data_IF_634844436537
#
_entry.id   IF_634844436537
#
_cell.length_a   1.000
_cell.length_b   1.000
_cell.length_c   1.000
_cell.angle_alpha   90.00
_cell.angle_beta   90.00
_cell.angle_gamma   90.00
#
_symmetry.space_group_name_H-M   'P 1'
#
loop_
_entity.id
_entity.type
_entity.pdbx_description
1 polymer ?
#
# COMPACT_ATOMS: atom_id res chain seq x y z
N UNK A 1 -6.35 -7.09 19.94
CA UNK A 1 -5.18 -5.99 19.78
C UNK A 1 -5.81 -4.77 19.14
N UNK A 2 -5.22 -3.73 19.62
CA UNK A 2 -5.33 -2.16 19.37
C UNK A 2 -5.92 -2.08 17.44
N UNK A 3 -6.28 -1.55 17.15
CA UNK A 3 -6.31 -1.30 15.65
C UNK A 3 -5.20 0.02 15.11
N UNK A 4 -4.37 -0.68 13.97
CA UNK A 4 -3.52 -0.06 13.94
C UNK A 4 -3.76 1.02 12.92
N UNK A 5 -2.70 2.31 13.48
CA UNK A 5 -3.51 3.72 12.62
C UNK A 5 -2.49 3.88 11.26
N UNK A 6 -3.27 3.50 10.41
CA UNK A 6 -2.99 3.85 8.54
C UNK A 6 -3.20 4.96 8.20
N UNK A 7 -2.34 6.36 7.26
CA UNK A 7 -2.66 7.10 6.96
C UNK A 7 -1.97 7.14 5.49
N UNK A 8 -2.79 8.28 5.03
CA UNK A 8 -2.22 8.70 4.02
C UNK A 8 -2.10 10.28 3.46
N UNK A 9 -1.24 10.74 2.50
CA UNK A 9 -1.39 12.12 2.54
C UNK A 9 -2.10 12.02 1.46
N UNK A 10 -2.86 14.09 1.28
CA UNK A 10 -4.01 14.00 0.67
C UNK A 10 -3.37 14.82 -0.63
N UNK A 11 -2.37 14.66 -1.44
CA UNK A 11 -2.31 15.11 -2.82
C UNK A 11 -2.78 14.53 -3.98
N UNK A 12 -2.79 15.52 -5.28
CA UNK A 12 -3.37 15.11 -6.65
C UNK A 12 -2.41 13.68 -7.32
N UNK A 13 -2.58 12.83 -6.32
CA UNK A 13 -2.42 11.22 -6.74
C UNK A 13 -3.02 10.62 -7.50
N UNK A 14 -2.73 9.59 -8.05
CA UNK A 14 -3.16 8.53 -8.68
C UNK A 14 -3.91 7.24 -7.97
N UNK A 15 -5.27 7.58 -8.08
CA UNK A 15 -6.26 6.94 -7.15
C UNK A 15 -5.85 5.53 -6.42
N UNK A 16 -5.71 4.75 -7.57
CA UNK A 16 -5.57 3.48 -7.06
C UNK A 16 -4.13 2.78 -6.45
N UNK A 17 -2.94 3.84 -6.76
CA UNK A 17 -2.35 3.98 -5.49
C UNK A 17 -1.87 4.05 -4.04
N UNK A 18 -3.12 4.36 -3.79
CA UNK A 18 -3.75 4.63 -2.62
C UNK A 18 -5.00 3.70 -2.00
N UNK A 19 -6.02 3.64 -3.01
CA UNK A 19 -7.25 2.75 -2.48
C UNK A 19 -7.29 1.52 -2.85
N UNK A 20 -6.39 1.08 -4.14
CA UNK A 20 -6.10 -0.34 -3.65
C UNK A 20 -5.38 -1.05 -2.56
N UNK A 21 -4.33 -0.80 -2.38
CA UNK A 21 -3.56 -0.96 -1.52
C UNK A 21 -4.55 -0.71 -0.03
N UNK A 22 -5.44 -0.09 0.03
CA UNK A 22 -6.38 0.27 1.04
C UNK A 22 -7.60 -0.70 1.00
N UNK A 23 -7.96 -1.08 -0.12
CA UNK A 23 -9.08 -2.14 -0.06
C UNK A 23 -8.09 -3.67 -0.03
N UNK A 24 -7.28 -3.64 -0.22
CA UNK A 24 -6.48 -5.32 0.42
C UNK A 24 -6.26 -5.28 1.67
N UNK A 25 -6.23 -4.66 2.34
CA UNK A 25 -5.82 -4.19 3.81
C UNK A 25 -6.87 -4.31 4.79
N UNK A 26 -8.07 -3.37 4.00
CA UNK A 26 -9.37 -3.40 4.70
C UNK A 26 -10.39 -4.72 4.47
N UNK A 27 -9.93 -5.63 3.70
CA UNK A 27 -10.51 -6.72 3.09
C UNK A 27 -10.05 -7.52 3.87
N UNK A 28 -8.76 -7.76 4.26
CA UNK A 28 -8.04 -8.44 4.95
C UNK A 28 -8.11 -8.46 6.68
N UNK A 29 -8.78 -7.84 6.97
CA UNK A 29 -9.21 -7.07 8.56
C UNK A 29 -10.20 -8.09 9.00
N UNK A 30 -10.33 -8.02 10.35
CA UNK A 30 -11.02 -8.67 11.17
C UNK A 30 -12.05 -8.37 11.26
N UNK A 31 -12.41 -7.30 11.13
CA UNK A 31 -14.18 -6.81 10.94
C UNK A 31 -14.52 -7.20 9.78
N UNK A 32 -13.85 -7.10 8.24
CA UNK A 32 -14.50 -7.49 7.31
C UNK A 32 -14.40 -9.05 7.43
N UNK A 33 -13.61 -9.40 7.57
CA UNK A 33 -13.60 -11.14 7.84
C UNK A 33 -14.96 -11.47 8.16
N UNK A 34 -14.90 -11.08 9.71
CA UNK A 34 -16.22 -11.39 10.70
C UNK A 34 -17.06 -10.73 9.41
N UNK A 35 -17.58 -9.90 8.77
CA UNK A 35 -18.84 -9.36 8.24
C UNK A 35 -19.32 -9.96 7.06
N UNK A 36 -18.15 -11.09 6.16
CA UNK A 36 -18.38 -11.94 5.12
C UNK A 36 -18.59 -13.08 5.60
N UNK A 37 -18.49 -13.75 7.22
CA UNK A 37 -18.91 -14.73 7.56
C UNK A 37 -20.20 -15.66 7.28
N UNK A 38 -21.21 -14.82 6.89
CA UNK A 38 -22.80 -15.49 6.74
C UNK A 38 -22.54 -15.81 4.95
N UNK A 39 -22.14 -15.68 4.05
CA UNK A 39 -21.99 -15.89 3.21
C UNK A 39 -20.33 -16.24 2.41
N UNK A 40 -19.21 -16.58 3.53
CA UNK A 40 -18.03 -17.57 3.35
C UNK A 40 -17.73 -18.01 4.63
N UNK A 41 -17.18 -19.42 3.63
CA UNK A 41 -16.54 -20.10 5.24
C UNK A 41 -15.43 -19.70 5.56
N UNK A 42 -15.56 -18.94 7.01
CA UNK A 42 -14.03 -18.17 7.53
C UNK A 42 -14.22 -19.06 8.99
N UNK A 43 -13.12 -19.45 9.23
CA UNK A 43 -12.66 -20.39 10.56
C UNK A 43 -12.56 -18.91 11.37
N UNK A 44 -12.64 -19.30 12.81
CA UNK A 44 -12.57 -18.48 13.74
C UNK A 44 -11.07 -18.12 14.52
N UNK A 45 -9.77 -19.38 13.63
CA UNK A 45 -8.44 -19.06 13.88
C UNK A 45 -7.88 -18.04 12.86
N UNK A 46 -8.53 -18.05 12.15
CA UNK A 46 -8.16 -17.55 10.72
C UNK A 46 -8.40 -15.29 11.39
N UNK A 47 -9.95 -15.35 11.81
CA UNK A 47 -10.04 -14.21 12.22
C UNK A 47 -9.46 -13.91 13.31
N UNK A 48 -9.13 -14.42 14.11
CA UNK A 48 -8.14 -14.43 15.09
C UNK A 48 -6.84 -13.71 14.91
N UNK A 49 -6.38 -14.12 13.91
CA UNK A 49 -4.90 -13.68 12.72
C UNK A 49 -4.93 -12.18 12.52
N UNK A 50 -6.44 -11.88 11.99
CA UNK A 50 -6.43 -10.25 11.62
C UNK A 50 -6.53 -9.19 12.41
N UNK A 51 -5.71 -8.73 11.91
CA UNK A 51 -5.90 -7.14 12.45
C UNK A 51 -6.85 -6.11 12.04
N UNK A 52 -7.05 -4.91 12.53
CA UNK A 52 -8.07 -3.86 11.94
C UNK A 52 -7.39 -2.53 12.06
N UNK A 53 -7.89 -1.94 11.14
CA UNK A 53 -6.88 -0.84 10.89
C UNK A 53 -7.89 0.58 10.76
N UNK A 54 -7.58 1.54 11.01
CA UNK A 54 -8.43 3.14 11.16
C UNK A 54 -7.41 3.98 10.11
N UNK A 55 -8.53 4.21 9.30
CA UNK A 55 -7.81 5.01 8.02
C UNK A 55 -7.78 6.50 8.14
N UNK A 56 -6.86 6.78 7.83
CA UNK A 56 -6.68 8.79 8.15
C UNK A 56 -6.88 9.22 6.57
N UNK A 57 -7.16 9.77 6.12
CA UNK A 57 -6.83 10.86 4.77
C UNK A 57 -6.37 11.87 5.05
N UNK A 58 -4.93 12.26 4.52
CA UNK A 58 -4.36 13.57 5.98
C UNK A 58 -4.10 14.60 4.74
N UNK A 59 -4.54 15.75 4.92
CA UNK A 59 -4.46 16.90 3.99
C UNK A 59 -3.86 17.98 4.60
N UNK A 60 -2.88 19.05 4.24
CA UNK A 60 -2.48 20.27 4.77
C UNK A 60 -4.09 20.86 5.21
N UNK A 61 -4.94 20.85 4.45
CA UNK A 61 -6.19 21.48 5.08
C UNK A 61 -7.45 20.31 4.67
N UNK A 62 -8.59 20.97 5.26
CA UNK A 62 -9.68 19.80 4.84
C UNK A 62 -10.23 20.28 3.38
N UNK A 63 -9.85 20.85 2.55
CA UNK A 63 -10.71 21.10 0.82
C UNK A 63 -10.29 19.73 0.56
N UNK A 64 -11.59 19.55 -0.31
CA UNK A 64 -11.51 18.44 -1.14
C UNK A 64 -10.11 18.68 -2.76
N UNK A 65 -9.35 17.84 -2.78
CA UNK A 65 -8.54 17.81 -3.87
C UNK A 65 -8.99 16.48 -4.97
N UNK A 66 -8.78 17.14 -6.31
CA UNK A 66 -9.11 16.17 -7.67
C UNK A 66 -7.77 14.94 -7.41
N UNK A 67 -8.01 14.18 -7.85
CA UNK A 67 -6.66 13.18 -7.84
C UNK A 67 -6.93 12.80 -9.43
N UNK A 68 -5.48 12.50 -10.07
CA UNK A 68 -5.44 12.34 -11.29
C UNK A 68 -6.43 10.85 -12.15
N UNK A 69 -7.19 10.66 -11.40
CA UNK A 69 -8.15 9.65 -12.04
C UNK A 69 -9.59 10.64 -12.49
N UNK A 70 -9.38 11.12 -13.71
CA UNK A 70 -10.32 11.53 -14.24
C UNK A 70 -10.50 12.72 -13.21
N UNK A 71 -11.84 12.83 -13.32
CA UNK A 71 -12.04 14.40 -12.06
C UNK A 71 -12.91 13.37 -10.79
N UNK A 72 -12.30 12.14 -10.26
CA UNK A 72 -12.29 12.01 -8.77
C UNK A 72 -11.83 12.92 -7.84
N UNK A 73 -12.54 13.18 -6.84
CA UNK A 73 -12.31 14.25 -5.52
C UNK A 73 -12.41 13.42 -4.33
N UNK A 74 -11.19 13.97 -3.52
CA UNK A 74 -11.01 12.99 -2.15
C UNK A 74 -11.14 14.07 -1.23
N UNK A 75 -11.86 14.37 -0.25
CA UNK A 75 -11.65 14.95 1.07
C UNK A 75 -10.99 14.47 2.41
N UNK A 76 -9.92 15.43 2.41
CA UNK A 76 -9.13 14.82 3.72
C UNK A 76 -10.20 14.63 4.89
N UNK A 77 -10.16 13.28 5.97
CA UNK A 77 -10.59 13.40 7.18
C UNK A 77 -9.94 14.13 8.26
N UNK A 78 -8.51 14.28 8.17
CA UNK A 78 -7.62 15.00 9.15
C UNK A 78 -6.68 15.93 8.55
N UNK A 79 -6.23 16.76 8.94
CA UNK A 79 -4.75 17.15 8.67
C UNK A 79 -3.86 16.57 9.74
N UNK A 80 -2.40 17.34 8.38
CA UNK A 80 -0.87 17.15 8.98
C UNK A 80 -0.95 17.62 11.01
N UNK A 81 -1.39 18.62 11.61
CA UNK A 81 -1.61 19.10 13.18
C UNK A 81 -2.86 18.26 13.64
N UNK A 82 -3.32 17.62 13.15
CA UNK A 82 -4.57 16.96 14.14
C UNK A 82 -4.61 15.64 14.10
N UNK A 83 -3.67 14.54 12.87
CA UNK A 83 -3.32 13.87 13.06
C UNK A 83 -2.94 12.34 14.28
N UNK A 84 -3.55 11.49 14.27
CA UNK A 84 -3.09 10.46 15.28
C UNK A 84 -1.69 10.27 14.79
N UNK A 85 -1.06 9.51 15.73
CA UNK A 85 0.44 9.34 15.60
C UNK A 85 -0.45 7.41 14.94
N UNK A 86 0.48 7.48 13.75
CA UNK A 86 0.01 6.78 12.62
C UNK A 86 1.03 5.28 12.96
N UNK A 87 0.98 4.27 12.71
CA UNK A 87 1.76 2.94 12.76
C UNK A 87 2.46 2.82 10.70
N UNK A 88 1.32 3.14 10.06
CA UNK A 88 1.77 3.18 8.87
C UNK A 88 1.44 4.80 7.98
N UNK A 89 2.21 4.78 6.72
CA UNK A 89 2.27 5.83 6.10
C UNK A 89 2.10 5.25 4.85
N UNK A 90 0.94 5.74 4.05
CA UNK A 90 1.11 5.32 2.45
C UNK A 90 1.10 6.60 1.52
N UNK A 91 2.38 6.71 0.65
CA UNK A 91 2.21 8.11 -0.39
C UNK A 91 1.99 7.38 -1.76
N UNK A 92 0.62 8.06 -2.33
CA UNK A 92 1.01 7.64 -3.52
C UNK A 92 1.11 8.71 -4.26
N UNK A 93 1.55 8.15 -5.96
CA UNK A 93 2.06 8.62 -7.11
C UNK A 93 1.43 9.99 -7.69
N UNK A 94 1.90 11.15 -7.55
CA UNK A 94 1.49 12.42 -8.45
C UNK A 94 2.58 12.60 -9.79
N UNK A 95 1.97 13.18 -10.56
CA UNK A 95 3.00 13.51 -11.84
C UNK A 95 4.26 14.50 -11.14
N UNK A 96 5.26 13.46 -11.74
CA UNK A 96 6.61 13.77 -10.52
C UNK A 96 6.92 15.02 -11.27
N UNK A 97 6.68 15.72 -12.63
CA UNK A 97 7.44 16.36 -13.45
C UNK A 97 6.41 17.91 -12.87
N UNK A 98 6.15 17.70 -12.44
CA UNK A 98 4.67 19.14 -11.75
C UNK A 98 4.65 18.97 -10.32
N UNK A 99 4.50 18.18 -9.67
CA UNK A 99 4.61 18.04 -8.54
C UNK A 99 5.90 18.89 -7.36
N UNK A 100 5.44 19.63 -6.27
CA UNK A 100 5.98 20.42 -5.35
C UNK A 100 5.52 19.82 -4.35
N UNK A 101 6.57 19.22 -3.50
CA UNK A 101 6.42 18.74 -1.89
C UNK A 101 6.33 19.96 -1.10
N UNK A 102 4.71 20.09 -0.18
CA UNK A 102 4.21 21.13 0.48
C UNK A 102 5.18 20.95 1.76
N UNK A 103 5.62 21.73 2.23
CA UNK A 103 6.69 21.74 3.08
C UNK A 103 6.36 20.68 5.04
N UNK A 104 4.96 21.07 5.21
CA UNK A 104 4.11 20.30 5.66
C UNK A 104 4.61 18.86 5.53
N UNK A 105 3.72 18.40 4.97
CA UNK A 105 4.41 16.82 4.21
C UNK A 105 5.40 16.26 4.11
N UNK A 106 6.64 17.07 3.83
CA UNK A 106 8.17 17.22 4.56
C UNK A 106 8.52 16.87 5.40
N UNK A 107 7.90 17.74 6.27
CA UNK A 107 7.80 17.52 7.95
C UNK A 107 7.44 16.42 8.49
N UNK A 108 5.81 16.12 7.81
CA UNK A 108 5.19 15.02 8.02
C UNK A 108 5.81 13.90 8.00
N UNK A 109 6.60 13.17 6.80
CA UNK A 109 7.38 12.27 6.63
C UNK A 109 8.45 12.15 7.29
N UNK A 110 9.51 13.30 7.66
CA UNK A 110 10.70 13.34 8.06
C UNK A 110 10.19 12.77 9.39
N UNK A 111 9.22 12.81 10.28
CA UNK A 111 8.99 12.76 11.62
C UNK A 111 8.80 11.55 11.41
N UNK A 112 7.54 10.86 11.00
CA UNK A 112 7.29 9.29 10.78
C UNK A 112 8.20 8.58 10.45
N UNK A 113 9.24 8.74 9.74
CA UNK A 113 10.26 7.78 9.40
C UNK A 113 11.59 7.76 10.67
N UNK A 114 11.60 9.27 10.90
CA UNK A 114 12.43 8.73 12.31
C UNK A 114 12.03 8.13 13.05
N UNK A 115 10.96 8.01 13.65
CA UNK A 115 10.16 7.12 14.42
C UNK A 115 10.25 5.80 14.37
N UNK A 116 11.09 5.41 13.71
CA UNK A 116 10.88 4.09 12.98
C UNK A 116 9.87 3.32 12.51
N UNK A 117 8.38 4.13 12.12
CA UNK A 117 7.31 3.73 11.43
C UNK A 117 7.28 3.10 10.25
N UNK A 118 6.49 2.77 9.90
CA UNK A 118 6.51 1.93 8.26
C UNK A 118 5.78 2.73 7.14
N UNK A 119 6.62 3.55 6.04
CA UNK A 119 6.83 4.02 5.29
C UNK A 119 6.58 3.44 3.77
N UNK A 120 5.40 3.24 3.38
CA UNK A 120 4.95 2.76 1.35
C UNK A 120 5.48 3.83 0.55
N UNK A 121 5.85 3.32 -0.07
CA UNK A 121 5.05 4.28 -1.33
C UNK A 121 4.78 3.39 -2.44
N UNK A 122 4.29 3.97 -3.69
CA UNK A 122 3.96 3.09 -4.83
C UNK A 122 3.77 3.60 -5.97
N UNK A 123 3.71 3.45 -7.04
CA UNK A 123 4.01 4.24 -8.31
C UNK A 123 5.14 5.52 -8.33
N UNK A 124 4.45 6.58 -8.54
CA UNK A 124 5.45 7.53 -8.36
C UNK A 124 5.68 8.59 -6.81
N UNK A 125 5.11 7.36 -5.82
CA UNK A 125 5.04 8.22 -4.55
C UNK A 125 6.39 8.09 -3.95
N UNK A 126 7.53 7.28 -4.19
CA UNK A 126 9.08 7.38 -3.71
C UNK A 126 9.38 8.80 -4.35
N UNK A 127 9.02 9.47 -5.36
CA UNK A 127 9.45 10.96 -5.35
C UNK A 127 9.02 11.54 -4.39
N UNK A 128 7.85 11.67 -3.64
CA UNK A 128 7.45 12.11 -2.86
C UNK A 128 8.27 12.12 -1.24
N UNK A 129 8.99 10.50 -0.91
CA UNK A 129 9.61 10.25 -0.03
C UNK A 129 10.91 10.92 -0.41
N UNK A 130 11.58 10.96 -1.70
CA UNK A 130 12.48 11.66 -2.02
C UNK A 130 12.66 12.86 -1.87
N UNK A 131 11.76 13.52 -2.07
CA UNK A 131 11.77 14.80 -1.81
C UNK A 131 11.89 15.31 -0.75
N UNK A 132 11.11 14.50 0.26
CA UNK A 132 11.29 14.49 1.71
C UNK A 132 12.47 14.37 2.18
N UNK A 133 13.62 14.02 1.51
CA UNK A 133 14.97 13.66 2.20
C UNK A 133 15.19 12.10 2.97
N UNK A 134 13.81 11.49 2.70
CA UNK A 134 14.19 10.40 3.57
C UNK A 134 14.66 9.35 2.92
N UNK A 135 14.94 9.25 1.19
CA UNK A 135 15.44 8.28 0.54
C UNK A 135 16.88 8.05 0.53
N UNK A 136 17.78 9.50 0.88
CA UNK A 136 19.08 9.73 0.85
C UNK A 136 19.98 8.48 1.39
N UNK A 137 20.91 7.89 0.44
CA UNK A 137 21.58 6.89 0.78
C UNK A 137 20.45 4.93 0.59
N UNK A 138 19.35 5.19 0.34
CA UNK A 138 18.65 4.15 0.60
C UNK A 138 18.73 3.62 -0.80
N UNK A 139 18.40 2.03 -0.84
CA UNK A 139 17.71 1.58 -1.67
C UNK A 139 16.41 1.53 -1.82
N UNK A 140 15.82 1.87 -2.98
CA UNK A 140 14.44 2.34 -3.38
C UNK A 140 13.47 1.88 -5.04
N UNK A 141 13.06 1.50 -5.16
CA UNK A 141 12.13 1.74 -6.69
C UNK A 141 11.36 2.52 -6.97
N UNK A 142 10.74 2.82 -7.93
CA UNK A 142 10.05 3.90 -8.58
C UNK A 142 9.22 3.40 -9.69
N UNK A 143 8.00 3.90 -10.14
CA UNK A 143 7.45 3.30 -11.24
C UNK A 143 8.50 3.45 -12.52
N UNK A 144 8.76 2.28 -13.42
CA UNK A 144 9.63 2.11 -14.35
C UNK A 144 9.70 3.19 -15.55
N UNK A 145 8.74 4.01 -15.86
CA UNK A 145 8.61 4.91 -16.87
C UNK A 145 9.62 6.44 -15.57
N UNK A 146 9.31 6.35 -14.74
CA UNK A 146 9.33 7.62 -13.84
C UNK A 146 11.05 7.26 -13.48
N UNK A 147 11.57 6.01 -13.33
CA UNK A 147 12.57 5.52 -12.96
C UNK A 147 13.83 6.37 -13.28
N UNK A 148 14.18 6.65 -14.80
CA UNK A 148 15.09 7.22 -15.48
C UNK A 148 15.38 9.18 -15.14
N UNK A 149 14.09 9.52 -15.21
CA UNK A 149 13.81 10.62 -14.24
C UNK A 149 14.04 10.71 -12.98
N UNK A 150 13.69 10.25 -12.28
CA UNK A 150 14.16 10.28 -10.74
C UNK A 150 14.96 10.00 -10.52
N UNK A 151 15.97 9.59 -11.10
CA UNK A 151 17.25 9.01 -11.10
C UNK A 151 18.20 10.11 -11.04
N UNK A 152 17.91 11.22 -11.88
CA UNK A 152 18.52 12.58 -12.28
C UNK A 152 17.91 13.33 -11.06
N UNK A 153 16.47 13.76 -11.05
CA UNK A 153 16.12 14.44 -9.69
C UNK A 153 16.77 14.64 -8.29
N UNK A 154 17.31 13.13 -8.17
CA UNK A 154 17.53 12.45 -6.55
C UNK A 154 18.52 11.56 -7.11
N UNK A 155 19.69 12.17 -7.25
CA UNK A 155 20.87 10.59 -7.38
C UNK A 155 21.55 10.28 -6.01
N UNK A 156 21.27 11.05 -5.03
CA UNK A 156 21.50 11.00 -3.44
C UNK A 156 20.55 9.37 -2.83
N UNK A 157 19.65 8.69 -4.27
CA UNK A 157 19.16 7.76 -3.77
C UNK A 157 19.31 6.63 -4.64
N UNK A 158 19.60 5.33 -3.98
CA UNK A 158 19.85 3.99 -4.81
C UNK A 158 18.81 3.34 -5.25
N UNK A 159 18.56 3.55 -6.32
CA UNK A 159 17.86 3.43 -7.32
C UNK A 159 17.81 2.13 -8.10
N UNK A 160 16.66 1.22 -7.85
CA UNK A 160 16.83 -0.16 -9.03
C UNK A 160 15.52 -0.44 -9.02
N UNK A 161 15.32 -1.55 -10.09
CA UNK A 161 14.17 -2.18 -10.85
C UNK A 161 14.95 -3.35 -10.96
N UNK A 162 15.24 -4.04 -9.81
CA UNK A 162 15.60 -5.60 -9.95
C UNK A 162 14.43 -6.37 -9.47
N UNK A 163 13.68 -5.80 -8.86
CA UNK A 163 12.41 -6.24 -8.65
C UNK A 163 11.13 -5.12 -8.21
N UNK A 164 9.68 -5.94 -7.91
CA UNK A 164 8.39 -4.86 -7.99
C UNK A 164 8.26 -4.31 -6.85
N UNK A 165 8.91 -4.70 -5.66
CA UNK A 165 9.39 -3.48 -4.76
C UNK A 165 10.61 -3.92 -4.24
N UNK A 166 10.92 -3.23 -3.45
CA UNK A 166 12.01 -2.52 -2.50
C UNK A 166 12.20 -2.25 -0.96
N UNK A 167 13.05 -3.05 0.15
CA UNK A 167 12.74 -3.28 1.57
C UNK A 167 13.90 -2.45 1.69
N UNK A 168 14.09 -1.14 2.66
CA UNK A 168 15.42 -0.62 3.18
C UNK A 168 14.75 -0.10 4.18
N UNK A 169 15.28 -1.06 5.16
CA UNK A 169 14.33 -0.69 7.25
C UNK A 169 13.36 -0.42 6.89
N UNK A 170 12.51 0.28 7.60
CA UNK A 170 11.18 0.74 7.96
C UNK A 170 10.64 1.42 6.92
N UNK A 171 11.34 1.08 5.30
CA UNK A 171 10.60 1.99 3.89
C UNK A 171 10.55 0.90 2.73
N UNK A 172 9.23 0.67 2.13
CA UNK A 172 8.72 -0.05 1.31
C UNK A 172 8.40 0.93 0.33
N UNK A 173 9.08 0.69 -1.01
CA UNK A 173 8.83 0.95 -2.19
C UNK A 173 8.64 0.03 -3.34
N UNK A 174 7.21 0.41 -4.05
CA UNK A 174 7.13 -0.12 -5.18
C UNK A 174 7.12 0.68 -6.24
N UNK A 175 7.24 -0.22 -7.47
CA UNK A 175 7.48 0.38 -8.95
C UNK A 175 6.01 0.70 -9.45
N UNK A 176 5.24 0.32 -9.68
CA UNK A 176 4.00 0.14 -10.26
C UNK A 176 2.88 0.48 -9.54
N UNK A 177 0.92 0.69 -9.48
CA UNK A 177 0.51 0.83 -8.72
C UNK A 177 -0.23 -0.43 -8.20
N UNK A 178 -0.29 -1.13 -9.22
CA UNK A 178 -0.75 -2.88 -8.50
C UNK A 178 0.37 -3.69 -8.26
N UNK A 179 1.53 -3.35 -8.71
CA UNK A 179 2.97 -3.49 -7.71
C UNK A 179 2.65 -3.22 -5.89
N UNK A 180 2.62 -1.87 -6.06
CA UNK A 180 2.01 -1.35 -4.60
C UNK A 180 0.94 -2.48 -4.33
N UNK A 181 -0.30 -2.89 -4.34
CA UNK A 181 -1.04 -3.87 -4.31
C UNK A 181 -0.69 -5.25 -3.71
N UNK A 182 0.38 -5.32 -4.46
CA UNK A 182 1.21 -6.98 -4.31
C UNK A 182 1.97 -7.19 -3.06
N UNK A 183 2.85 -5.82 -3.33
CA UNK A 183 3.99 -5.35 -1.95
C UNK A 183 2.85 -5.35 -0.56
N UNK A 184 1.26 -5.22 -0.41
CA UNK A 184 0.63 -4.99 0.58
C UNK A 184 0.29 -6.52 0.76
N UNK A 185 0.00 -6.88 -0.04
CA UNK A 185 -0.66 -8.31 -0.09
C UNK A 185 0.44 -9.23 0.33
N UNK A 186 1.89 -8.72 0.31
CA UNK A 186 3.53 -9.59 0.66
C UNK A 186 2.92 -9.24 1.99
N UNK A 187 3.06 -7.73 2.34
CA UNK A 187 3.10 -7.72 3.95
C UNK A 187 2.02 -8.13 4.83
N UNK A 188 0.77 -8.33 4.54
CA UNK A 188 -0.13 -9.27 4.78
C UNK A 188 0.31 -10.55 5.41
N UNK A 189 0.21 -11.35 4.37
CA UNK A 189 0.93 -12.65 4.00
C UNK A 189 2.31 -12.82 5.59
N UNK A 190 3.10 -11.74 5.10
CA UNK A 190 4.04 -12.00 6.42
C UNK A 190 3.85 -11.57 7.74
N UNK A 191 2.91 -10.75 8.25
CA UNK A 191 2.68 -10.48 9.45
C UNK A 191 1.04 -11.09 9.93
N UNK A 192 0.00 -11.10 9.22
CA UNK A 192 -1.26 -12.45 9.76
C UNK A 192 -1.02 -13.53 8.75
N UNK A 193 -0.43 -14.04 8.31
CA UNK A 193 -0.60 -15.41 7.62
C UNK A 193 -1.07 -15.25 6.02
N UNK A 194 -0.71 -16.08 5.17
CA UNK A 194 -1.39 -16.90 4.16
C UNK A 194 -2.76 -16.98 4.04
N UNK A 195 -3.83 -17.43 5.08
CA UNK A 195 -4.92 -17.47 5.63
C UNK A 195 -5.37 -16.47 5.42
N UNK A 196 -4.96 -15.37 6.20
CA UNK A 196 -5.79 -14.61 6.07
C UNK A 196 -5.90 -13.37 4.85
N UNK A 197 -5.00 -13.84 4.27
CA UNK A 197 -4.37 -12.91 2.73
C UNK A 197 -5.63 -13.49 1.92
N UNK A 198 -5.37 -14.94 1.60
CA UNK A 198 -6.09 -15.71 0.70
C UNK A 198 -7.68 -15.36 1.09
N UNK A 199 -8.13 -15.08 2.28
CA UNK A 199 -9.34 -15.08 1.93
C UNK A 199 -10.17 -13.65 1.76
N UNK A 200 -8.89 -12.44 2.23
CA UNK A 200 -9.11 -10.79 1.97
C UNK A 200 -8.79 -10.67 0.55
N UNK A 201 -8.31 -11.52 -0.14
CA UNK A 201 -8.02 -11.58 -1.80
C UNK A 201 -9.12 -11.74 -2.36
N UNK A 202 -9.76 -13.16 -2.28
CA UNK A 202 -11.02 -13.50 -2.41
C UNK A 202 -11.84 -12.26 -2.28
N UNK A 203 -12.50 -11.92 -1.33
CA UNK A 203 -13.26 -10.80 -1.64
C UNK A 203 -13.14 -9.81 -2.53
N UNK A 204 -11.72 -9.79 -3.40
CA UNK A 204 -11.60 -8.66 -4.17
C UNK A 204 -11.31 -8.75 -5.81
N UNK A 205 -11.79 -10.59 -5.71
CA UNK A 205 -11.34 -11.18 -6.92
C UNK A 205 -10.45 -11.10 -7.39
N UNK A 206 -8.82 -10.83 -6.39
CA UNK A 206 -7.29 -10.56 -5.92
C UNK A 206 -6.41 -11.86 -6.36
N UNK A 207 -5.39 -11.71 -7.20
CA UNK A 207 -4.62 -12.64 -7.34
C UNK A 207 -3.03 -11.81 -7.34
N UNK A 208 -2.81 -11.82 -5.99
CA UNK A 208 -1.25 -11.17 -6.07
C UNK A 208 -0.13 -11.83 -6.69
N UNK A 209 0.99 -10.86 -7.08
CA UNK A 209 2.18 -11.67 -7.33
C UNK A 209 3.12 -11.19 -6.44
N UNK A 210 4.30 -12.80 -6.40
CA UNK A 210 5.29 -12.09 -5.78
C UNK A 210 6.18 -11.05 -5.91
N UNK A 211 7.17 -10.88 -5.58
CA UNK A 211 8.61 -9.91 -5.75
C UNK A 211 9.21 -9.78 -7.07
N UNK A 212 9.02 -10.97 -7.81
CA UNK A 212 9.41 -11.42 -9.07
C UNK A 212 8.24 -11.19 -9.80
N UNK A 213 7.49 -11.11 -9.68
CA UNK A 213 5.78 -10.54 -10.73
C UNK A 213 5.38 -12.23 -10.98
N UNK A 214 5.28 -13.24 -10.18
CA UNK A 214 5.02 -14.23 -10.40
C UNK A 214 3.37 -14.62 -10.33
N UNK A 215 2.58 -14.90 -10.18
CA UNK A 215 1.61 -15.91 -9.95
C UNK A 215 1.59 -17.15 -9.10
N UNK A 216 1.77 -16.98 -8.07
CA UNK A 216 2.40 -18.50 -6.91
C UNK A 216 2.38 -17.64 -5.94
N UNK A 217 1.43 -16.61 -5.32
CA UNK A 217 1.20 -16.14 -4.08
C UNK A 217 0.20 -17.37 -3.01
N UNK A 218 -1.07 -17.16 -4.03
CA UNK A 218 -1.93 -18.52 -3.99
C UNK A 218 -1.88 -19.42 -4.59
N UNK A 219 -1.15 -20.54 -3.36
CA UNK A 219 -1.00 -21.90 -4.45
C UNK A 219 -2.35 -22.51 -5.33
N UNK A 220 -1.68 -23.12 -6.16
CA UNK A 220 -3.19 -23.82 -7.26
C UNK A 220 -3.54 -24.54 -6.41
N UNK A 221 -5.15 -24.94 -6.69
CA UNK A 221 -5.46 -25.61 -5.94
C UNK A 221 -6.32 -26.92 -6.96
N UNK A 222 -6.88 -28.16 -6.93
CA UNK A 222 -7.40 -28.95 -8.00
C UNK A 222 -8.30 -30.03 -7.40
N UNK A 223 -9.41 -29.66 -8.03
CA UNK A 223 -10.29 -30.59 -7.46
C UNK A 223 -10.45 -32.22 -7.41
N UNK A 224 -10.97 -32.94 -7.16
CA UNK A 224 -10.95 -34.25 -7.18
C UNK A 224 -10.78 -35.18 -8.06
N UNK A 225 -11.42 -34.48 -9.39
CA UNK A 225 -10.94 -34.71 -10.57
C UNK A 225 -9.82 -34.20 -11.53
N UNK A 226 -8.94 -33.57 -10.60
CA UNK A 226 -8.05 -33.40 -11.01
C UNK A 226 -7.47 -31.93 -12.15
N UNK A 227 -8.96 -31.49 -12.25
CA UNK A 227 -9.20 -29.85 -12.53
C UNK A 227 -8.43 -28.75 -11.87
N UNK A 228 -8.31 -27.52 -11.86
CA UNK A 228 -7.43 -26.51 -11.46
C UNK A 228 -8.80 -25.97 -11.12
N UNK A 229 -9.10 -25.72 -9.69
CA UNK A 229 -9.91 -24.85 -9.37
C UNK A 229 -10.02 -23.40 -9.20
N UNK A 230 -10.70 -22.54 -9.81
CA UNK A 230 -10.20 -21.27 -9.57
C UNK A 230 -9.95 -20.86 -8.12
N UNK A 231 -8.68 -19.35 -8.31
CA UNK A 231 -8.30 -18.86 -7.38
C UNK A 231 -8.74 -18.95 -6.08
N UNK A 232 -10.24 -17.99 -6.10
CA UNK A 232 -10.86 -17.51 -4.82
C UNK A 232 -12.42 -18.56 -4.81
N UNK A 233 -12.35 -19.93 -5.20
CA UNK A 233 -13.63 -20.68 -5.25
C UNK A 233 -13.18 -21.55 -4.16
N UNK A 234 -13.33 -21.74 -2.86
CA UNK A 234 -13.21 -22.53 -1.59
C UNK A 234 -14.69 -23.63 -1.83
N UNK A 235 -13.92 -24.99 -1.83
CA UNK A 235 -15.04 -25.71 -1.72
C UNK A 235 -15.44 -26.12 0.08
#
# INVERSE_FOLDING_TARGET
MAPLQFGTLVYDFQAVDVVGPMDIINSCSKKALQTCSPFMKIDEETVSHAQDFVFHHIGVTRDPITLTCGSLTITPSTTVEECPELDILLLGGPDPSNFELHPKYAEFIQRHVAAGKLLFTTCTGAAVAAAAGVLDGKKATVNHGALPFLKQMFPSVNWTDEKKWIIDGNIWTAGGAVAGMDMFAHWVKENYGLDVLTLGSSILDYEPRDVDGVLNVIPKRFGENGKQLPTHVFE
#
